data_IF_427760746265
#
_entry.id   IF_427760746265
#
_cell.length_a   1.000
_cell.length_b   1.000
_cell.length_c   1.000
_cell.angle_alpha   90.00
_cell.angle_beta   90.00
_cell.angle_gamma   90.00
#
_symmetry.space_group_name_H-M   'P 1'
#
loop_
_entity.id
_entity.type
_entity.pdbx_description
1 polymer ?
#
# COMPACT_ATOMS: atom_id res chain seq x y z
N UNK A 1 -57.06 -20.02 -33.85
CA UNK A 1 -55.71 -20.51 -33.98
C UNK A 1 -54.70 -19.53 -33.81
N UNK A 2 -54.01 -19.13 -33.25
CA UNK A 2 -53.12 -18.48 -32.81
C UNK A 2 -52.02 -17.53 -33.89
N UNK A 3 -51.97 -16.56 -33.55
CA UNK A 3 -50.58 -15.97 -34.25
C UNK A 3 -50.69 -14.76 -33.53
N UNK A 4 -49.58 -14.44 -32.74
CA UNK A 4 -48.77 -13.26 -32.08
C UNK A 4 -47.93 -12.86 -32.94
N UNK A 5 -47.81 -11.73 -33.06
CA UNK A 5 -47.03 -11.01 -33.70
C UNK A 5 -45.86 -9.94 -32.36
N UNK A 6 -44.74 -11.04 -32.37
CA UNK A 6 -43.48 -10.66 -31.37
C UNK A 6 -43.41 -9.00 -31.60
N UNK A 7 -42.92 -8.52 -30.20
CA UNK A 7 -42.82 -7.35 -29.85
C UNK A 7 -40.88 -7.61 -30.52
N UNK A 8 -40.20 -6.45 -30.86
CA UNK A 8 -39.10 -6.31 -31.30
C UNK A 8 -38.69 -5.90 -29.75
N UNK A 9 -37.84 -6.57 -28.95
CA UNK A 9 -37.58 -5.98 -28.13
C UNK A 9 -35.91 -5.91 -28.98
N UNK A 10 -35.89 -4.57 -28.80
CA UNK A 10 -33.88 -4.23 -29.36
C UNK A 10 -33.17 -4.37 -28.27
N UNK A 11 -32.66 -5.64 -28.12
CA UNK A 11 -31.22 -4.95 -27.01
C UNK A 11 -30.33 -3.68 -26.72
N UNK A 12 -31.35 -2.53 -25.83
CA UNK A 12 -30.63 -1.72 -25.62
C UNK A 12 -29.46 -2.33 -25.39
N UNK A 13 -28.15 -2.36 -25.66
CA UNK A 13 -26.96 -2.79 -25.01
C UNK A 13 -26.59 -1.98 -24.37
N UNK A 14 -26.46 -2.25 -23.42
CA UNK A 14 -26.07 -1.85 -22.02
C UNK A 14 -24.79 -1.77 -22.36
N UNK A 15 -24.40 -0.15 -21.55
CA UNK A 15 -23.15 0.32 -22.16
C UNK A 15 -22.23 -0.62 -20.80
N UNK A 16 -21.42 -1.20 -21.69
CA UNK A 16 -20.02 -1.98 -20.84
C UNK A 16 -19.63 -0.37 -20.33
N UNK A 17 -19.92 -1.11 -18.67
CA UNK A 17 -19.21 0.02 -17.73
C UNK A 17 -17.20 0.12 -17.73
N UNK A 18 -16.71 0.87 -17.86
CA UNK A 18 -15.40 0.66 -17.82
C UNK A 18 -14.97 0.34 -16.56
N UNK A 19 -14.60 -1.02 -16.20
CA UNK A 19 -14.24 -1.37 -15.02
C UNK A 19 -12.65 -0.54 -14.27
N UNK A 20 -12.57 0.77 -14.96
CA UNK A 20 -11.52 1.44 -14.57
C UNK A 20 -12.17 2.76 -13.79
N UNK A 21 -12.51 2.40 -12.46
CA UNK A 21 -11.95 3.74 -11.46
C UNK A 21 -11.13 4.96 -11.36
N UNK A 22 -10.99 5.34 -12.55
CA UNK A 22 -9.92 6.41 -12.61
C UNK A 22 -9.97 7.12 -11.44
N UNK A 23 -8.78 6.85 -10.70
CA UNK A 23 -8.46 7.46 -9.21
C UNK A 23 -8.15 8.73 -9.31
N UNK A 24 -8.60 9.68 -9.52
CA UNK A 24 -8.31 11.20 -9.99
C UNK A 24 -7.57 11.14 -8.74
N UNK A 25 -6.12 11.34 -8.09
CA UNK A 25 -5.90 12.27 -6.95
C UNK A 25 -5.30 13.52 -7.04
N UNK A 26 -6.44 14.06 -6.44
CA UNK A 26 -6.09 15.50 -6.15
C UNK A 26 -4.71 15.64 -5.52
N UNK A 27 -4.05 16.97 -6.76
CA UNK A 27 -2.42 16.99 -6.09
C UNK A 27 -2.66 17.72 -4.78
N UNK A 28 -2.54 17.37 -3.75
CA UNK A 28 -2.23 17.49 -2.63
C UNK A 28 -1.04 17.61 -1.86
N UNK A 29 -0.23 19.05 -2.27
CA UNK A 29 0.92 19.28 -2.06
C UNK A 29 1.38 19.05 -0.17
N UNK A 30 2.06 18.42 -0.04
CA UNK A 30 2.52 17.93 1.26
C UNK A 30 2.84 19.22 2.21
N UNK A 31 2.49 19.13 3.42
CA UNK A 31 2.82 20.30 4.51
C UNK A 31 4.24 20.27 4.91
N UNK A 32 4.60 20.83 5.32
CA UNK A 32 6.47 21.33 5.74
C UNK A 32 6.81 20.07 6.96
N UNK A 33 5.54 20.13 7.59
CA UNK A 33 5.47 18.63 8.94
C UNK A 33 5.28 17.14 7.87
N UNK A 34 4.95 17.25 7.04
CA UNK A 34 5.02 16.12 6.44
C UNK A 34 5.83 16.07 5.88
N UNK A 35 6.49 16.61 5.03
CA UNK A 35 8.09 16.44 4.62
C UNK A 35 8.95 16.45 5.47
N UNK A 36 9.23 16.66 6.46
CA UNK A 36 10.21 16.80 7.68
C UNK A 36 10.12 15.76 8.54
N UNK A 37 8.48 15.07 8.41
CA UNK A 37 8.48 13.44 8.90
C UNK A 37 8.56 12.48 7.69
N UNK A 38 8.45 12.36 6.92
CA UNK A 38 8.91 11.88 5.94
C UNK A 38 10.42 11.58 5.65
N UNK A 39 10.82 12.50 5.60
CA UNK A 39 12.83 12.71 5.43
C UNK A 39 13.16 12.08 6.65
N UNK A 40 12.78 12.52 7.77
CA UNK A 40 13.18 11.99 8.88
C UNK A 40 13.06 10.35 9.86
N UNK A 41 11.90 9.99 8.92
CA UNK A 41 11.59 8.66 9.04
C UNK A 41 12.62 7.41 8.10
N UNK A 42 12.93 8.09 6.67
CA UNK A 42 13.32 7.12 5.48
C UNK A 42 14.65 7.27 5.93
N UNK A 43 15.24 8.37 6.86
CA UNK A 43 17.10 8.45 7.61
C UNK A 43 16.91 7.47 8.64
N UNK A 44 15.71 7.40 9.52
CA UNK A 44 15.85 6.52 10.87
C UNK A 44 15.75 5.00 10.64
N UNK A 45 14.47 4.83 9.19
CA UNK A 45 14.31 3.68 9.13
C UNK A 45 15.10 2.66 7.96
N UNK A 46 16.26 3.22 7.88
CA UNK A 46 17.14 2.57 6.83
C UNK A 46 17.32 1.03 6.86
N UNK A 47 17.84 0.93 8.64
CA UNK A 47 17.89 -0.53 9.13
C UNK A 47 16.75 -1.43 8.15
N UNK A 48 15.40 -1.11 8.36
CA UNK A 48 14.51 -2.03 8.43
C UNK A 48 14.10 -1.98 6.63
N UNK A 49 14.25 -0.89 6.21
CA UNK A 49 14.44 -0.93 4.50
C UNK A 49 15.38 -1.99 4.40
N UNK A 50 17.05 -1.84 4.50
CA UNK A 50 17.63 -2.74 3.89
C UNK A 50 17.23 -4.43 4.41
N UNK A 51 16.79 -4.86 5.52
CA UNK A 51 15.85 -6.14 5.97
C UNK A 51 14.50 -6.66 5.30
N UNK A 52 13.80 -5.69 4.74
CA UNK A 52 12.61 -5.82 4.07
C UNK A 52 13.16 -6.27 2.36
N UNK A 53 14.18 -5.20 1.85
CA UNK A 53 14.84 -5.60 0.46
C UNK A 53 15.37 -6.73 0.86
N UNK A 54 16.46 -7.06 1.41
CA UNK A 54 17.38 -8.37 1.09
C UNK A 54 16.15 -9.77 1.95
N UNK A 55 15.06 -9.54 2.46
CA UNK A 55 14.16 -10.64 2.77
C UNK A 55 13.21 -10.50 1.07
N UNK A 56 13.04 -9.57 0.21
CA UNK A 56 11.88 -10.16 -0.53
C UNK A 56 13.27 -10.30 -1.84
N UNK A 57 14.46 -9.78 -2.06
CA UNK A 57 15.27 -10.13 -3.63
C UNK A 57 15.47 -11.57 -3.19
N UNK A 58 15.94 -12.03 -2.33
CA UNK A 58 16.43 -13.38 -1.11
C UNK A 58 15.61 -14.65 -2.16
N UNK A 59 13.78 -13.98 -1.59
CA UNK A 59 12.74 -14.83 -2.04
C UNK A 59 12.44 -15.18 -3.67
N UNK A 60 12.41 -13.59 -4.02
CA UNK A 60 12.62 -13.65 -5.61
C UNK A 60 13.50 -14.32 -6.45
N UNK A 61 15.04 -14.73 -5.97
CA UNK A 61 16.06 -15.26 -6.48
C UNK A 61 15.40 -16.87 -6.54
N UNK A 62 14.92 -16.98 -5.69
CA UNK A 62 14.30 -18.45 -5.05
C UNK A 62 13.20 -18.81 -6.10
N UNK A 63 12.26 -17.75 -6.76
CA UNK A 63 11.28 -18.04 -7.45
C UNK A 63 9.94 -17.93 -6.38
N UNK A 64 10.15 -17.27 -5.15
CA UNK A 64 9.37 -17.88 -4.23
C UNK A 64 7.73 -17.13 -4.13
N UNK A 65 6.94 -17.88 -4.76
CA UNK A 65 5.25 -17.48 -4.95
C UNK A 65 4.76 -16.99 -3.18
N UNK A 66 5.02 -17.10 -2.45
CA UNK A 66 4.57 -16.87 -1.18
C UNK A 66 5.56 -15.75 -0.62
N UNK A 67 6.00 -14.74 -0.89
CA UNK A 67 6.92 -14.19 -0.53
C UNK A 67 6.51 -13.03 0.41
N UNK A 68 5.26 -12.99 0.21
CA UNK A 68 4.85 -11.83 0.96
C UNK A 68 4.57 -12.31 2.52
N UNK A 69 4.27 -13.41 2.15
CA UNK A 69 4.07 -14.36 3.86
C UNK A 69 5.41 -14.67 4.27
N UNK A 70 5.92 -14.92 3.60
CA UNK A 70 7.93 -14.75 4.11
C UNK A 70 8.32 -13.55 4.89
N UNK A 71 7.79 -12.76 4.21
CA UNK A 71 8.64 -11.06 4.40
C UNK A 71 7.88 -10.44 5.39
N UNK A 72 6.38 -10.70 5.66
CA UNK A 72 5.20 -10.18 6.40
C UNK A 72 6.37 -9.20 7.51
N UNK A 73 6.72 -10.43 8.30
CA UNK A 73 7.15 -9.21 9.58
C UNK A 73 8.41 -8.28 9.18
N UNK A 74 9.07 -8.18 8.32
CA UNK A 74 9.82 -7.34 7.70
C UNK A 74 9.26 -5.99 7.41
N UNK A 75 7.95 -6.05 6.56
CA UNK A 75 6.58 -5.35 6.58
C UNK A 75 6.53 -4.65 7.76
N UNK A 76 6.03 -5.34 9.10
CA UNK A 76 5.92 -4.96 10.00
C UNK A 76 6.88 -3.80 10.69
N UNK A 77 7.48 -5.31 11.24
CA UNK A 77 8.48 -4.05 11.82
C UNK A 77 9.08 -2.54 11.15
N UNK A 78 9.37 -2.83 9.53
CA UNK A 78 9.33 -1.50 9.04
C UNK A 78 7.96 -0.31 9.19
N UNK A 79 6.93 -0.86 9.29
CA UNK A 79 5.57 -0.12 9.62
C UNK A 79 5.97 0.57 11.27
N UNK A 80 6.23 -0.35 12.26
CA UNK A 80 6.08 0.12 13.32
C UNK A 80 7.62 1.04 13.56
N UNK A 81 8.58 0.87 12.48
CA UNK A 81 9.05 2.04 12.72
C UNK A 81 9.04 3.71 12.01
N UNK A 82 8.13 3.21 11.08
CA UNK A 82 7.33 4.60 10.16
C UNK A 82 6.29 4.99 11.37
N UNK A 83 5.74 4.37 12.13
CA UNK A 83 4.35 4.63 13.23
C UNK A 83 4.98 5.13 14.24
N UNK A 84 6.28 5.45 14.49
CA UNK A 84 6.86 5.49 15.94
C UNK A 84 6.69 4.90 16.90
N UNK A 85 6.10 3.68 16.80
CA UNK A 85 5.91 2.53 17.67
C UNK A 85 6.78 1.85 18.20
N UNK A 86 7.03 1.86 20.09
CA UNK A 86 8.02 0.96 20.07
C UNK A 86 7.23 -0.31 19.89
N UNK A 87 8.44 -1.29 19.23
CA UNK A 87 7.82 -2.82 19.14
C UNK A 87 7.62 -3.85 20.34
N UNK A 88 6.61 -3.62 20.38
CA UNK A 88 6.31 -5.24 21.60
C UNK A 88 6.25 -6.62 20.57
N UNK A 89 7.07 -7.94 20.86
CA UNK A 89 6.87 -9.04 20.17
C UNK A 89 5.09 -9.53 19.85
N UNK A 90 4.26 -8.94 20.82
CA UNK A 90 2.83 -9.83 20.77
C UNK A 90 2.38 -8.38 19.21
N UNK A 91 2.56 -7.18 19.17
CA UNK A 91 2.53 -6.34 17.79
C UNK A 91 3.13 -6.70 16.61
N UNK A 92 3.69 -7.49 16.52
CA UNK A 92 4.08 -7.89 15.30
C UNK A 92 3.29 -9.27 14.57
N UNK A 93 2.90 -9.86 15.40
CA UNK A 93 1.75 -10.93 14.96
C UNK A 93 0.69 -10.49 14.00
N UNK A 94 -0.08 -9.09 14.89
CA UNK A 94 -1.49 -8.33 14.83
C UNK A 94 -1.63 -8.18 13.40
N UNK A 95 -0.98 -8.39 12.33
CA UNK A 95 -1.26 -7.55 11.21
C UNK A 95 -1.45 -6.57 11.46
N UNK A 96 -0.39 -5.19 12.00
CA UNK A 96 -0.77 -3.78 12.37
C UNK A 96 -0.54 -2.94 11.11
N UNK A 97 0.01 -3.66 10.42
CA UNK A 97 0.22 -3.12 8.96
C UNK A 97 -1.09 -2.72 8.11
N UNK A 98 -1.41 -3.82 8.09
CA UNK A 98 -2.82 -3.62 7.34
C UNK A 98 -3.91 -3.44 8.46
N UNK A 99 -4.13 -3.46 9.20
CA UNK A 99 -4.95 -2.50 10.22
C UNK A 99 -5.15 -1.25 10.18
N UNK A 100 -4.08 -0.60 9.98
CA UNK A 100 -3.42 0.96 10.15
C UNK A 100 -3.75 1.54 9.24
N UNK A 101 -3.04 0.75 7.95
CA UNK A 101 -3.30 1.78 6.57
C UNK A 101 -4.76 0.96 5.71
N UNK A 102 -5.68 0.87 6.94
CA UNK A 102 -6.75 0.13 6.34
C UNK A 102 -7.62 1.70 5.65
N UNK A 103 -7.35 3.15 6.43
CA UNK A 103 -8.04 4.05 5.49
C UNK A 103 -7.14 4.70 4.34
N UNK A 104 -5.90 3.46 3.87
CA UNK A 104 -5.03 4.15 2.93
C UNK A 104 -4.71 3.41 2.01
N UNK A 105 -6.14 2.59 1.57
CA UNK A 105 -6.28 1.54 0.50
C UNK A 105 -5.36 1.26 -0.40
N UNK A 106 -5.42 2.58 -1.27
CA UNK A 106 -4.79 2.44 -2.78
C UNK A 106 -3.10 2.50 -2.79
N UNK A 107 -2.42 3.53 -2.20
CA UNK A 107 -1.35 3.72 -1.95
C UNK A 107 -0.46 2.53 -0.90
N UNK A 108 -1.53 1.81 -0.25
CA UNK A 108 -0.63 0.10 0.45
C UNK A 108 -1.10 -0.97 -0.61
N UNK A 109 -1.92 -1.08 -1.38
CA UNK A 109 -1.97 -1.82 -2.80
C UNK A 109 -0.91 -1.64 -3.42
N UNK A 110 -0.80 -0.48 -4.16
CA UNK A 110 -0.01 -0.01 -4.96
C UNK A 110 1.67 -0.43 -4.70
N UNK A 111 1.98 -0.44 -2.97
CA UNK A 111 3.57 -0.57 -2.68
C UNK A 111 3.48 -2.49 -2.52
N UNK A 112 2.21 -3.18 -2.14
CA UNK A 112 2.38 -4.21 -1.76
C UNK A 112 2.20 -4.87 -3.74
N UNK A 113 1.82 -4.69 -4.73
CA UNK A 113 1.94 -5.17 -5.82
C UNK A 113 3.52 -4.91 -6.53
N UNK A 114 3.69 -3.81 -6.69
CA UNK A 114 4.82 -3.43 -7.02
C UNK A 114 6.23 -4.28 -6.19
N UNK A 115 6.28 -4.19 -5.31
CA UNK A 115 7.15 -4.73 -4.23
C UNK A 115 7.01 -6.30 -4.11
N UNK A 116 6.20 -6.57 -3.67
CA UNK A 116 6.12 -8.48 -3.37
C UNK A 116 5.72 -9.20 -4.92
N UNK A 117 4.57 -8.28 -5.58
CA UNK A 117 4.10 -9.04 -7.15
C UNK A 117 4.86 -9.12 -8.27
N UNK A 118 5.63 -7.76 -8.27
CA UNK A 118 6.19 -7.46 -9.08
C UNK A 118 7.67 -7.37 -9.16
N UNK A 119 8.40 -7.42 -8.17
CA UNK A 119 9.35 -8.09 -7.32
C UNK A 119 10.65 -6.68 -8.17
N UNK A 120 9.53 -5.71 -7.78
CA UNK A 120 10.28 -4.02 -8.38
C UNK A 120 11.24 -3.44 -7.24
N UNK A 121 12.12 -2.84 -7.50
CA UNK A 121 13.88 -2.58 -6.73
C UNK A 121 12.91 -1.87 -5.45
N UNK A 122 12.72 -1.56 -4.36
CA UNK A 122 12.73 -0.67 -3.21
C UNK A 122 12.29 0.98 -3.89
N UNK A 123 13.44 1.49 -4.70
CA UNK A 123 13.71 2.42 -4.92
C UNK A 123 12.50 2.94 -6.37
N UNK A 124 12.04 1.91 -6.84
CA UNK A 124 11.03 2.12 -7.66
C UNK A 124 10.13 2.15 -7.04
N UNK A 125 9.46 1.53 -5.84
CA UNK A 125 8.03 1.15 -5.41
C UNK A 125 8.27 2.13 -4.01
N UNK A 126 9.35 3.07 -3.57
CA UNK A 126 9.40 3.55 -2.30
C UNK A 126 8.50 4.99 -2.38
N UNK A 127 7.97 5.25 -3.51
CA UNK A 127 7.02 6.50 -3.71
C UNK A 127 5.90 5.99 -3.27
N UNK A 128 5.13 4.87 -3.42
CA UNK A 128 4.05 4.33 -3.34
C UNK A 128 3.81 3.79 -1.24
N UNK A 129 5.40 3.36 -1.35
CA UNK A 129 5.25 3.36 0.32
C UNK A 129 5.35 4.85 0.95
N UNK A 130 5.97 5.73 0.27
CA UNK A 130 5.67 7.46 0.84
C UNK A 130 4.76 8.06 0.68
N UNK A 131 3.71 7.47 -0.39
CA UNK A 131 2.54 7.80 -0.16
C UNK A 131 1.28 7.07 0.75
N UNK A 132 1.75 6.29 1.03
CA UNK A 132 1.11 5.47 2.05
C UNK A 132 1.19 6.22 3.64
N UNK A 133 2.43 6.65 3.37
CA UNK A 133 2.52 7.25 4.95
C UNK A 133 2.33 8.90 5.08
N UNK A 134 2.18 9.90 3.92
CA UNK A 134 1.86 10.91 3.23
C UNK A 134 -0.06 10.79 3.74
N UNK A 135 -0.34 9.58 3.75
CA UNK A 135 -1.89 9.53 3.59
C UNK A 135 -2.08 9.20 5.00
N UNK A 136 -1.66 8.54 5.74
CA UNK A 136 -1.44 8.00 7.24
C UNK A 136 -1.55 9.63 7.88
N UNK A 137 -0.22 10.56 7.54
CA UNK A 137 0.27 11.68 8.62
C UNK A 137 -1.44 12.72 8.33
N UNK A 138 -1.48 12.79 7.11
CA UNK A 138 -2.53 13.73 6.83
C UNK A 138 -4.09 13.20 7.86
N UNK A 139 -4.35 12.03 7.44
CA UNK A 139 -5.87 11.23 8.34
C UNK A 139 -5.33 11.97 10.40
N UNK A 140 -4.00 11.71 10.43
CA UNK A 140 -3.76 11.97 12.40
C UNK A 140 -2.38 11.90 12.46
N UNK A 141 -2.30 13.53 12.11
CA UNK A 141 -0.90 14.49 12.13
C UNK A 141 -0.06 13.82 13.26
N UNK A 142 -0.82 13.70 14.63
CA UNK A 142 -0.25 13.85 16.19
C UNK A 142 0.17 12.48 16.62
N UNK A 143 -0.10 11.35 15.40
CA UNK A 143 0.80 10.13 15.91
C UNK A 143 1.85 10.13 15.50
N UNK A 144 2.67 11.26 14.51
CA UNK A 144 3.47 11.33 13.50
C UNK A 144 4.08 11.89 14.01
N UNK A 145 3.94 12.84 15.17
CA UNK A 145 5.05 14.37 15.88
C UNK A 145 6.02 13.04 16.17
N UNK A 146 7.36 14.10 15.53
CA UNK A 146 8.56 13.28 16.33
C UNK A 146 8.50 14.34 17.45
N UNK A 147 8.92 13.58 18.95
CA UNK A 147 9.25 14.24 20.37
C UNK A 147 10.75 14.51 19.68
#
# INVERSE_FOLDING_TARGET
MNRYPQEHISPEKEPIKPHVAEYFVDTVLPTDDEVRYLGNAWNYCGYFHKELKDCVEDGVVKGDEYLYKKCKNKVEELHHCYSWREPTEQDLSSNAFVKETQKCIYPRELFLKCYFRQAESWENCHQAWTNLYSCQFRKNPKLYTIF
#
